data_IF_410459006683
#
_entry.id   IF_410459006683
#
_cell.length_a   1.000
_cell.length_b   1.000
_cell.length_c   1.000
_cell.angle_alpha   90.00
_cell.angle_beta   90.00
_cell.angle_gamma   90.00
#
_symmetry.space_group_name_H-M   'P 1'
#
loop_
_entity.id
_entity.type
_entity.pdbx_description
1 polymer ?
#
# COMPACT_ATOMS: atom_id res chain seq x y z
N UNK A 1 2.48 26.38 2.91
CA UNK A 1 2.61 25.12 3.07
C UNK A 1 3.88 24.74 2.67
N UNK A 2 4.48 24.03 4.16
CA UNK A 2 5.79 23.28 3.81
C UNK A 2 5.39 22.43 3.20
N UNK A 3 6.21 22.04 2.10
CA UNK A 3 6.76 20.71 1.39
C UNK A 3 7.21 19.90 2.19
N UNK A 4 6.59 18.72 2.98
CA UNK A 4 7.45 17.88 3.56
C UNK A 4 8.11 17.42 2.47
N UNK A 5 9.39 17.38 2.92
CA UNK A 5 10.53 16.68 2.09
C UNK A 5 10.52 15.23 1.37
N UNK A 6 9.89 15.05 0.47
CA UNK A 6 9.88 13.50 -0.11
C UNK A 6 10.74 12.45 0.71
N UNK A 7 10.29 11.18 1.23
CA UNK A 7 11.15 10.25 1.54
C UNK A 7 11.94 9.51 0.35
N UNK A 8 13.36 9.43 0.98
CA UNK A 8 14.38 8.51 0.00
C UNK A 8 14.09 7.27 0.03
N UNK A 9 14.76 6.43 -1.15
CA UNK A 9 14.93 5.06 -1.18
C UNK A 9 15.96 4.90 0.47
N UNK A 10 16.45 5.52 0.62
CA UNK A 10 17.69 5.21 2.27
C UNK A 10 16.52 4.76 3.23
N UNK A 11 15.44 6.06 3.22
CA UNK A 11 14.42 5.70 4.10
C UNK A 11 13.67 4.27 4.08
N UNK A 12 13.24 4.40 3.49
CA UNK A 12 12.09 3.21 2.66
C UNK A 12 13.10 1.81 3.17
N UNK A 13 14.45 1.94 2.85
CA UNK A 13 15.04 0.49 3.62
C UNK A 13 15.82 0.76 5.00
N UNK A 14 15.32 1.64 5.66
CA UNK A 14 16.08 1.86 7.03
C UNK A 14 15.17 1.10 7.56
N UNK A 15 13.31 0.55 7.75
CA UNK A 15 13.21 0.13 8.74
C UNK A 15 12.15 -1.21 7.65
N UNK A 16 12.24 -2.10 8.18
CA UNK A 16 10.91 -2.67 7.62
C UNK A 16 9.58 -2.13 7.36
N UNK A 17 8.63 -1.38 9.04
CA UNK A 17 7.87 -0.55 8.63
C UNK A 17 8.06 0.01 7.45
N UNK A 18 8.64 1.02 6.86
CA UNK A 18 8.88 2.12 5.72
C UNK A 18 8.54 1.28 4.96
N UNK A 19 8.89 0.35 4.45
CA UNK A 19 8.89 -1.11 3.29
C UNK A 19 7.35 -1.11 3.15
N UNK A 20 6.92 -1.34 4.34
CA UNK A 20 5.28 -1.76 4.13
C UNK A 20 4.38 -0.43 4.58
N UNK A 21 4.62 0.55 5.19
CA UNK A 21 4.08 1.91 4.99
C UNK A 21 4.12 2.55 3.56
N UNK A 22 4.76 2.59 3.16
CA UNK A 22 5.27 3.63 1.39
C UNK A 22 4.53 2.08 0.23
N UNK A 23 3.99 1.35 0.56
CA UNK A 23 3.25 0.54 -0.12
C UNK A 23 4.32 -0.20 -1.30
N UNK A 24 5.55 -0.85 -0.70
CA UNK A 24 6.18 -1.47 -1.07
C UNK A 24 7.34 -0.49 -2.11
N UNK A 25 7.15 0.64 -1.84
CA UNK A 25 8.29 2.03 -2.54
C UNK A 25 6.93 2.65 -3.65
N UNK A 26 6.25 2.41 -3.47
CA UNK A 26 5.00 3.07 -4.30
C UNK A 26 4.74 4.76 -3.46
N UNK A 27 4.76 5.06 -2.32
CA UNK A 27 4.83 6.00 -1.47
C UNK A 27 6.41 6.85 -2.10
N UNK A 28 7.21 6.55 -2.65
CA UNK A 28 8.41 7.22 -3.08
C UNK A 28 8.01 8.14 -4.50
N UNK A 29 6.60 7.46 -5.01
CA UNK A 29 6.30 8.23 -6.09
C UNK A 29 6.69 9.83 -5.96
N UNK A 30 6.79 10.88 -6.80
CA UNK A 30 6.92 12.08 -6.94
C UNK A 30 5.21 12.92 -7.10
N UNK A 31 4.55 12.04 -8.19
CA UNK A 31 3.19 12.49 -8.43
C UNK A 31 2.07 11.09 -8.12
N UNK A 32 1.55 12.03 -7.16
CA UNK A 32 -0.18 11.27 -7.07
C UNK A 32 0.42 9.87 -6.35
N UNK A 33 1.53 9.67 -5.35
CA UNK A 33 1.72 8.70 -4.08
C UNK A 33 0.77 7.64 -4.27
N UNK A 34 -0.17 8.01 -3.57
CA UNK A 34 -1.83 7.21 -3.28
C UNK A 34 -2.19 6.46 -4.38
N UNK A 35 -2.36 7.20 -6.17
CA UNK A 35 -2.43 6.86 -7.05
C UNK A 35 -1.66 5.29 -7.62
N UNK A 36 -0.25 5.75 -7.09
CA UNK A 36 0.67 4.62 -7.34
C UNK A 36 0.37 3.31 -6.46
N UNK A 37 -0.37 3.98 -5.19
CA UNK A 37 -0.70 2.93 -4.12
C UNK A 37 -1.39 1.98 -4.26
N UNK A 38 -2.46 2.63 -5.70
CA UNK A 38 -3.45 1.77 -5.44
C UNK A 38 -3.33 0.80 -6.98
N UNK A 39 -2.51 1.24 -7.78
CA UNK A 39 -2.12 0.54 -9.10
C UNK A 39 -0.77 -0.52 -8.45
N UNK A 40 -0.33 -0.46 -7.55
CA UNK A 40 0.36 -1.74 -6.93
C UNK A 40 -0.49 -2.56 -5.88
N UNK A 41 -1.84 -2.75 -5.46
CA UNK A 41 -2.45 -3.53 -5.15
C UNK A 41 -3.18 -4.78 -6.69
N UNK A 42 -2.90 -4.01 -7.64
CA UNK A 42 -3.50 -4.95 -8.72
C UNK A 42 -2.42 -5.91 -8.62
N UNK A 43 -1.17 -6.13 -9.03
CA UNK A 43 -0.02 -6.91 -9.03
C UNK A 43 -0.46 -7.64 -8.25
N UNK A 44 -0.40 -7.10 -6.64
CA UNK A 44 -0.82 -7.95 -5.39
C UNK A 44 -1.96 -8.93 -5.63
N UNK A 45 -2.47 -8.43 -5.94
CA UNK A 45 -4.23 -8.85 -5.74
C UNK A 45 -3.88 -10.39 -7.37
N UNK A 46 -3.41 -10.04 -7.86
CA UNK A 46 -3.15 -11.14 -9.29
C UNK A 46 -2.04 -12.53 -8.59
N UNK A 47 -1.10 -12.01 -7.90
CA UNK A 47 -0.69 -12.96 -7.02
C UNK A 47 -1.23 -13.65 -5.38
N UNK A 48 -2.15 -12.70 -5.01
CA UNK A 48 -2.76 -13.74 -4.09
C UNK A 48 -4.14 -14.57 -4.75
N UNK A 49 -4.34 -14.38 -5.61
CA UNK A 49 -5.29 -15.24 -6.12
C UNK A 49 -4.54 -16.03 -7.51
N UNK A 50 -3.38 -16.41 -7.68
CA UNK A 50 -2.79 -17.31 -7.96
C UNK A 50 -2.03 -18.39 -7.21
N UNK A 51 -1.76 -17.92 -5.72
CA UNK A 51 -0.78 -18.44 -4.95
C UNK A 51 -2.00 -18.74 -3.61
N UNK A 52 -3.19 -18.30 -3.49
CA UNK A 52 -3.93 -18.50 -2.30
C UNK A 52 -5.06 -19.18 -3.12
N UNK A 53 -6.51 -19.00 -2.38
CA UNK A 53 -7.52 -19.37 -2.28
C UNK A 53 -8.31 -17.99 -1.45
N UNK A 54 -9.72 -17.51 -2.05
CA UNK A 54 -10.44 -16.60 -1.23
C UNK A 54 -9.95 -16.55 0.78
N UNK A 55 -10.06 -17.54 1.43
CA UNK A 55 -10.00 -17.50 2.84
C UNK A 55 -8.42 -16.96 2.75
N UNK A 56 -7.09 -17.13 1.91
CA UNK A 56 -6.08 -16.82 2.21
C UNK A 56 -5.92 -15.51 1.71
N UNK A 57 -6.51 -14.92 0.78
CA UNK A 57 -6.61 -13.92 0.20
C UNK A 57 -7.13 -12.87 1.62
N UNK A 58 -8.44 -12.87 1.90
CA UNK A 58 -8.42 -12.13 3.41
C UNK A 58 -8.29 -12.07 4.30
N UNK A 59 -7.38 -13.21 4.30
CA UNK A 59 -6.50 -13.46 5.87
C UNK A 59 -5.22 -12.25 5.69
N UNK A 60 -4.97 -12.73 4.10
CA UNK A 60 -3.54 -11.67 4.04
C UNK A 60 -3.96 -9.94 3.96
N UNK A 61 -5.05 -10.05 3.56
CA UNK A 61 -5.75 -8.49 3.09
C UNK A 61 -5.40 -7.92 4.87
N UNK A 62 -6.52 -8.98 6.40
CA UNK A 62 -6.20 -8.55 7.48
C UNK A 62 -5.02 -8.55 8.13
N UNK A 63 -3.97 -9.04 7.60
CA UNK A 63 -2.73 -9.40 8.27
C UNK A 63 -2.30 -7.68 7.75
N UNK A 64 -2.32 -7.57 6.11
CA UNK A 64 -1.82 -6.05 5.76
C UNK A 64 -2.47 -4.71 6.22
N UNK A 65 -4.00 -4.97 6.95
CA UNK A 65 -4.03 -4.32 7.39
C UNK A 65 -4.01 -3.66 8.48
N UNK A 66 -3.59 -4.71 9.57
CA UNK A 66 -3.14 -4.61 11.03
C UNK A 66 -1.63 -4.42 10.91
N UNK A 67 -0.54 -5.17 10.37
CA UNK A 67 0.69 -4.50 10.10
C UNK A 67 0.93 -3.33 9.13
N UNK A 68 -0.46 -2.79 8.48
CA UNK A 68 0.07 -1.51 7.85
C UNK A 68 -0.04 -0.20 8.51
N UNK A 69 -1.08 -0.70 9.33
CA UNK A 69 -2.06 0.32 10.46
C UNK A 69 -0.50 0.68 11.66
N UNK A 70 -0.12 -0.39 11.92
CA UNK A 70 1.45 -0.46 12.86
C UNK A 70 2.49 0.42 11.88
N UNK A 71 2.82 -0.20 10.81
CA UNK A 71 3.66 0.43 9.85
C UNK A 71 3.56 2.34 9.96
N UNK A 72 2.45 2.03 9.58
CA UNK A 72 1.77 4.02 8.97
C UNK A 72 2.31 4.61 10.42
N UNK A 73 1.82 4.32 11.42
CA UNK A 73 2.47 4.98 12.66
C UNK A 73 3.63 5.02 13.14
N UNK A 74 4.52 3.96 12.98
CA UNK A 74 6.13 4.15 12.84
C UNK A 74 7.03 4.80 11.60
N UNK A 75 6.54 4.96 11.06
CA UNK A 75 6.93 5.72 9.80
C UNK A 75 6.18 7.35 9.69
N UNK A 76 4.63 7.92 10.11
CA UNK A 76 4.65 8.67 10.50
C UNK A 76 5.86 9.65 11.75
N UNK A 77 5.87 8.44 12.67
CA UNK A 77 6.71 8.98 13.82
C UNK A 77 7.87 9.34 13.47
N UNK A 78 8.77 8.56 12.71
CA UNK A 78 9.53 8.65 12.17
C UNK A 78 9.73 9.67 10.76
N UNK A 79 8.85 10.16 9.73
CA UNK A 79 8.85 11.09 9.57
C UNK A 79 8.68 12.81 9.65
N UNK A 80 7.96 12.31 11.03
CA UNK A 80 7.68 13.50 12.09
C UNK A 80 6.53 13.87 11.59
N UNK A 81 5.74 13.29 10.47
CA UNK A 81 4.56 13.60 9.96
C UNK A 81 3.31 12.38 9.83
N UNK A 82 2.23 12.45 10.89
CA UNK A 82 1.33 11.10 10.65
C UNK A 82 1.29 10.86 9.54
N UNK A 83 0.20 11.64 8.53
CA UNK A 83 -0.38 11.77 7.80
C UNK A 83 0.32 12.18 6.98
N UNK A 84 1.70 11.82 6.43
CA UNK A 84 2.48 12.22 5.20
C UNK A 84 2.34 11.30 4.02
N UNK A 85 2.31 12.37 2.92
CA UNK A 85 1.56 11.49 1.63
C UNK A 85 2.05 10.21 1.12
N UNK A 86 3.22 10.21 1.59
CA UNK A 86 4.26 8.71 0.93
C UNK A 86 3.70 7.47 2.00
N UNK A 87 3.17 7.90 3.17
CA UNK A 87 2.45 6.68 3.63
C UNK A 87 1.12 5.82 2.93
N UNK A 88 0.96 5.26 2.48
CA UNK A 88 0.24 4.60 0.78
C UNK A 88 -0.35 3.00 1.16
N UNK A 89 -0.23 2.81 2.46
CA UNK A 89 -0.52 1.26 2.83
C UNK A 89 -2.05 0.97 2.33
N UNK A 90 -2.52 2.14 3.24
CA UNK A 90 -4.19 2.12 3.41
C UNK A 90 -4.59 2.00 2.31
N UNK A 91 -4.52 2.87 1.11
CA UNK A 91 -4.56 2.78 -0.79
C UNK A 91 -4.89 1.33 -1.52
N UNK A 92 -2.93 0.82 -0.58
CA UNK A 92 -2.95 -0.59 -1.07
C UNK A 92 -4.27 -1.39 -0.27
N UNK A 93 -4.30 -1.47 0.81
CA UNK A 93 -5.27 -2.03 1.61
C UNK A 93 -6.52 -2.11 1.21
N UNK A 94 -6.77 -0.80 0.87
CA UNK A 94 -8.83 -0.57 0.51
C UNK A 94 -9.04 -1.32 -0.60
N UNK A 95 -7.66 -0.95 -1.65
CA UNK A 95 -8.14 -1.23 -3.31
C UNK A 95 -7.78 -2.87 -3.09
N UNK A 96 -7.05 -3.79 -2.09
CA UNK A 96 -7.22 -4.98 -2.40
C UNK A 96 -8.54 -5.83 -1.84
N UNK A 97 -8.73 -5.18 -1.13
CA UNK A 97 -10.35 -5.39 -0.47
C UNK A 97 -11.40 -4.83 -1.68
N UNK A 98 -11.56 -4.03 -2.70
CA UNK A 98 -12.23 -3.78 -4.05
C UNK A 98 -11.77 -4.89 -4.70
N UNK A 99 -10.70 -5.22 -5.50
CA UNK A 99 -10.01 -5.80 -6.23
C UNK A 99 -10.35 -7.38 -5.57
N UNK A 100 -10.87 -7.78 -4.39
CA UNK A 100 -11.50 -9.09 -3.73
C UNK A 100 -12.60 -9.55 -4.62
N UNK A 101 -13.52 -8.55 -4.85
CA UNK A 101 -15.22 -8.62 -4.71
C UNK A 101 -15.13 -8.32 -6.44
N UNK A 102 -14.26 -7.34 -7.25
CA UNK A 102 -14.16 -6.96 -8.55
C UNK A 102 -14.00 -8.59 -9.57
N UNK A 103 -12.97 -8.80 -8.83
CA UNK A 103 -12.71 -10.28 -9.68
C UNK A 103 -11.21 -10.15 -10.53
N UNK A 104 -10.66 -11.15 -11.55
CA UNK A 104 -9.75 -10.91 -12.37
C UNK A 104 -9.73 -10.44 -13.78
N UNK A 105 -11.48 -9.75 -13.92
CA UNK A 105 -11.32 -9.58 -15.38
C UNK A 105 -11.20 -7.88 -15.24
N UNK A 106 -10.02 -7.96 -16.82
CA UNK A 106 -9.36 -6.68 -16.68
C UNK A 106 -10.56 -5.32 -17.26
N UNK A 107 -11.39 -5.65 -17.27
CA UNK A 107 -12.41 -4.34 -17.63
C UNK A 107 -13.16 -4.17 -16.53
N UNK A 108 -13.37 -4.84 -15.62
CA UNK A 108 -13.82 -4.39 -14.22
C UNK A 108 -12.94 -3.98 -13.51
N UNK A 109 -11.80 -4.59 -13.34
CA UNK A 109 -10.31 -3.82 -12.51
C UNK A 109 -10.07 -2.87 -13.21
N UNK A 110 -10.47 -2.13 -14.70
CA UNK A 110 -10.32 -0.64 -14.88
C UNK A 110 -10.91 0.01 -14.49
N UNK A 111 -12.29 -0.14 -14.07
CA UNK A 111 -13.23 0.73 -13.78
C UNK A 111 -13.76 0.51 -12.29
N UNK A 112 -12.82 0.00 -10.96
CA UNK A 112 -12.37 -0.18 -9.70
C UNK A 112 -11.99 0.69 -9.20
#
# INVERSE_FOLDING_TARGET
MSVASAPTAAFLFAHPAHFVALGFGAGLARFAPGTIGTLMAIPLALLLRRYTNDAGFVVTVVALLVAGAWAAQVSGRNLTDADHGAIVIDEVVAFLVVLFFVGDDWLRVAFA
#
